data_IF_129445325432
#
_entry.id   IF_129445325432
#
_cell.length_a   1.000
_cell.length_b   1.000
_cell.length_c   1.000
_cell.angle_alpha   90.00
_cell.angle_beta   90.00
_cell.angle_gamma   90.00
#
_symmetry.space_group_name_H-M   'P 1'
#
loop_
_entity.id
_entity.type
_entity.pdbx_description
1 polymer ?
#
# COMPACT_ATOMS: atom_id res chain seq x y z
N UNK A 1 65.98 6.34 42.22
CA UNK A 1 64.80 5.28 43.17
C UNK A 1 63.67 5.95 42.99
N UNK A 2 62.93 5.64 42.01
CA UNK A 2 61.27 5.63 41.89
C UNK A 2 60.40 4.87 41.17
N UNK A 3 59.78 3.96 42.15
CA UNK A 3 59.11 2.63 41.62
C UNK A 3 58.14 2.83 40.50
N UNK A 4 58.81 1.86 39.26
CA UNK A 4 57.65 1.75 38.60
C UNK A 4 56.70 0.78 38.66
N UNK A 5 55.80 0.47 39.47
CA UNK A 5 54.89 -0.86 39.78
C UNK A 5 54.31 -0.97 38.45
N UNK A 6 54.89 -1.90 37.44
CA UNK A 6 53.89 -2.19 36.66
C UNK A 6 53.23 -3.35 37.51
N UNK A 7 51.40 -3.06 37.72
CA UNK A 7 51.02 -4.05 38.58
C UNK A 7 50.60 -5.20 37.42
N UNK A 8 51.34 -6.46 37.83
CA UNK A 8 51.15 -8.05 36.80
C UNK A 8 49.96 -8.36 36.57
N UNK A 9 49.45 -8.09 35.60
CA UNK A 9 48.36 -8.52 34.88
C UNK A 9 48.09 -10.19 35.33
N UNK A 10 46.71 -9.92 36.27
CA UNK A 10 46.70 -10.96 37.23
C UNK A 10 46.80 -12.63 35.95
N UNK A 11 47.95 -13.03 35.92
CA UNK A 11 47.30 -14.26 34.96
C UNK A 11 46.67 -15.30 35.79
N UNK A 12 45.06 -15.45 35.08
CA UNK A 12 44.06 -16.10 36.37
C UNK A 12 42.72 -15.98 35.19
N UNK A 13 42.44 -14.78 34.74
CA UNK A 13 40.89 -14.60 34.10
C UNK A 13 40.91 -15.34 32.92
N UNK A 14 39.94 -16.14 32.84
CA UNK A 14 39.31 -16.67 31.76
C UNK A 14 39.59 -15.48 30.68
N UNK A 15 39.87 -15.65 29.60
CA UNK A 15 40.17 -14.83 28.74
C UNK A 15 38.96 -14.34 28.14
N UNK A 16 38.33 -13.13 28.18
CA UNK A 16 36.88 -12.65 27.75
C UNK A 16 36.74 -12.97 26.83
N UNK A 17 35.31 -13.32 26.81
CA UNK A 17 35.03 -13.90 25.16
C UNK A 17 34.90 -13.07 24.22
N UNK A 18 35.49 -13.44 22.66
CA UNK A 18 35.33 -12.39 21.44
C UNK A 18 33.68 -12.01 21.43
N UNK A 19 32.43 -12.25 21.72
CA UNK A 19 31.10 -11.77 22.13
C UNK A 19 31.59 -10.60 23.60
N UNK A 20 32.00 -10.74 24.52
CA UNK A 20 32.21 -9.90 25.41
C UNK A 20 33.09 -9.03 25.42
N UNK A 21 34.28 -9.36 24.59
CA UNK A 21 35.58 -7.93 23.91
C UNK A 21 34.25 -7.28 23.11
N UNK A 22 33.94 -7.76 22.55
CA UNK A 22 33.26 -6.98 21.26
C UNK A 22 31.45 -6.15 21.72
N UNK A 23 31.15 -6.32 22.82
CA UNK A 23 30.26 -6.03 23.47
C UNK A 23 30.39 -5.15 24.66
N UNK A 24 31.46 -4.68 24.95
CA UNK A 24 32.22 -4.44 25.86
C UNK A 24 33.29 -2.63 25.21
N UNK A 25 33.79 -3.08 24.27
CA UNK A 25 33.98 -2.50 22.86
C UNK A 25 32.83 -1.15 22.75
N UNK A 26 31.84 -2.23 21.94
CA UNK A 26 30.82 -1.77 21.66
C UNK A 26 29.62 -0.55 23.00
N UNK A 27 29.98 -0.89 24.19
CA UNK A 27 28.89 -0.43 25.12
C UNK A 27 29.97 1.18 25.86
N UNK A 28 30.97 0.98 25.86
CA UNK A 28 32.10 1.87 26.21
C UNK A 28 32.30 3.01 25.06
N UNK A 29 32.02 2.76 23.87
CA UNK A 29 32.47 3.28 22.64
C UNK A 29 31.53 3.98 21.84
N UNK A 30 30.56 3.79 22.18
CA UNK A 30 29.37 4.54 21.07
C UNK A 30 29.18 5.64 21.00
N UNK A 31 29.22 6.49 22.29
CA UNK A 31 29.49 8.32 21.95
C UNK A 31 30.81 8.45 21.06
N UNK A 32 31.79 7.87 20.97
CA UNK A 32 33.10 8.76 20.68
C UNK A 32 33.75 7.63 19.73
N UNK A 33 33.75 6.24 19.19
CA UNK A 33 34.66 5.43 18.42
C UNK A 33 34.14 5.74 17.13
N UNK A 34 35.45 5.77 16.52
CA UNK A 34 35.46 5.77 14.44
C UNK A 34 35.85 4.50 14.38
N UNK A 35 36.00 3.84 15.17
CA UNK A 35 36.11 1.98 14.84
C UNK A 35 35.58 1.88 13.75
N UNK A 36 34.07 2.12 14.08
CA UNK A 36 33.18 1.67 12.95
C UNK A 36 32.78 2.48 11.64
N UNK A 37 33.62 3.73 11.71
CA UNK A 37 33.59 4.23 10.50
C UNK A 37 34.86 4.08 9.92
N UNK A 38 35.90 4.05 10.65
CA UNK A 38 37.18 3.17 9.97
C UNK A 38 37.25 2.11 8.91
N UNK A 39 36.54 1.31 9.47
CA UNK A 39 36.30 0.09 9.10
C UNK A 39 34.96 -0.25 7.95
N UNK A 40 34.57 1.43 7.33
CA UNK A 40 33.57 1.77 6.62
C UNK A 40 32.31 1.14 6.79
N UNK A 41 32.14 0.84 8.14
CA UNK A 41 30.69 0.19 8.83
C UNK A 41 29.72 1.92 9.38
N UNK A 42 29.03 1.99 8.25
CA UNK A 42 27.95 3.30 9.21
C UNK A 42 26.76 2.40 10.18
N UNK A 43 27.48 3.39 11.41
CA UNK A 43 26.80 3.14 12.25
C UNK A 43 25.13 2.94 12.24
N UNK A 44 24.30 2.04 12.51
CA UNK A 44 22.86 1.76 11.72
C UNK A 44 22.11 3.22 12.50
N UNK A 45 21.58 4.08 11.99
CA UNK A 45 20.87 5.29 12.51
C UNK A 45 19.52 5.01 12.03
N UNK A 46 18.99 4.69 13.10
CA UNK A 46 17.56 4.82 12.97
C UNK A 46 16.27 5.09 12.01
N UNK A 47 17.37 5.03 10.96
CA UNK A 47 15.71 5.44 9.89
C UNK A 47 14.61 4.64 9.25
N UNK A 48 14.46 3.54 10.34
CA UNK A 48 13.32 2.77 9.96
C UNK A 48 11.49 3.30 10.26
N UNK A 49 11.94 4.20 10.69
CA UNK A 49 10.49 5.30 11.25
C UNK A 49 10.21 5.78 10.12
N UNK A 50 10.84 6.58 9.47
CA UNK A 50 10.24 7.58 8.30
C UNK A 50 9.52 6.97 6.76
N UNK A 51 9.89 6.07 6.79
CA UNK A 51 9.61 4.94 5.53
C UNK A 51 7.96 4.26 5.91
N UNK A 52 8.21 4.05 7.05
CA UNK A 52 6.33 3.16 7.53
C UNK A 52 5.39 4.53 7.49
N UNK A 53 5.94 5.41 7.95
CA UNK A 53 4.75 6.60 7.61
C UNK A 53 4.21 6.98 6.43
N UNK A 54 5.24 6.70 5.11
CA UNK A 54 5.16 7.41 4.07
C UNK A 54 4.59 6.26 3.30
N UNK A 55 4.73 5.04 3.72
CA UNK A 55 3.67 3.76 3.19
C UNK A 55 2.70 4.11 3.83
N UNK A 56 2.39 4.16 5.33
CA UNK A 56 0.66 4.36 5.69
C UNK A 56 -0.41 5.23 4.87
N UNK A 57 0.65 6.58 4.58
CA UNK A 57 0.00 7.45 3.34
C UNK A 57 -0.68 7.38 2.69
N UNK A 58 0.56 6.44 1.85
CA UNK A 58 0.34 6.42 0.94
C UNK A 58 -1.04 4.71 0.69
N UNK A 59 -0.89 4.05 1.60
CA UNK A 59 -2.23 3.12 2.10
C UNK A 59 -3.29 4.03 1.97
N UNK A 60 -4.09 4.64 2.69
CA UNK A 60 -4.58 5.95 3.12
C UNK A 60 -5.23 6.26 1.52
N UNK A 61 -4.24 6.79 0.95
CA UNK A 61 -4.53 7.42 -0.40
C UNK A 61 -5.33 6.51 -1.80
N UNK A 62 -4.64 5.68 -1.16
CA UNK A 62 -5.17 4.20 -2.15
C UNK A 62 -6.38 3.78 -1.99
N UNK A 63 -6.34 3.69 -0.39
CA UNK A 63 -8.01 3.35 -0.13
C UNK A 63 -9.30 4.10 -0.15
N UNK A 64 -8.67 5.32 -0.35
CA UNK A 64 -9.67 6.51 -0.52
C UNK A 64 -9.98 6.38 -2.34
N UNK A 65 -9.11 6.38 -2.80
CA UNK A 65 -9.49 6.41 -4.28
C UNK A 65 -10.22 4.91 -4.63
N UNK A 66 -9.93 3.68 -3.94
CA UNK A 66 -10.54 2.94 -4.63
C UNK A 66 -12.21 2.83 -4.55
N UNK A 67 -12.50 3.65 -3.00
CA UNK A 67 -13.72 3.77 -2.51
C UNK A 67 -14.21 4.72 -3.68
N UNK A 68 -13.63 5.56 -3.78
CA UNK A 68 -14.61 6.52 -4.91
C UNK A 68 -14.33 6.13 -5.97
N UNK A 69 -13.77 4.97 -7.01
CA UNK A 69 -13.97 4.07 -8.34
C UNK A 69 -15.14 3.40 -7.76
N UNK A 70 -14.96 2.74 -6.65
CA UNK A 70 -16.06 2.31 -6.67
C UNK A 70 -17.73 2.69 -6.71
N UNK A 71 -17.92 3.40 -6.03
CA UNK A 71 -18.80 4.10 -6.03
C UNK A 71 -19.31 4.83 -7.37
N UNK A 72 -18.11 5.14 -7.59
CA UNK A 72 -18.30 5.66 -9.43
C UNK A 72 -18.67 4.83 -10.19
N UNK A 73 -18.72 3.27 -9.86
CA UNK A 73 -18.90 2.24 -10.89
C UNK A 73 -20.12 1.86 -10.76
N UNK A 74 -20.62 2.11 -9.31
CA UNK A 74 -22.02 1.74 -8.91
C UNK A 74 -22.69 3.08 -9.73
N UNK A 75 -22.59 4.24 -10.16
CA UNK A 75 -23.38 5.42 -10.01
C UNK A 75 -23.75 4.84 -11.86
N UNK A 76 -22.70 4.38 -12.29
CA UNK A 76 -22.33 4.45 -13.74
C UNK A 76 -23.61 3.01 -14.57
N UNK A 77 -23.39 1.72 -13.40
CA UNK A 77 -24.27 0.91 -13.54
C UNK A 77 -25.48 1.17 -13.03
N UNK A 78 -25.92 1.67 -12.68
CA UNK A 78 -27.47 2.15 -12.22
C UNK A 78 -27.72 3.15 -13.21
N UNK A 79 -27.34 3.98 -13.70
CA UNK A 79 -27.32 4.71 -14.68
C UNK A 79 -27.62 3.94 -16.65
N UNK A 80 -26.58 3.09 -16.27
CA UNK A 80 -26.87 1.87 -17.63
C UNK A 80 -28.12 1.56 -17.70
N UNK A 81 -28.80 1.01 -16.14
CA UNK A 81 -29.61 -0.17 -16.12
C UNK A 81 -30.65 0.96 -16.68
N UNK A 82 -30.60 2.10 -16.01
CA UNK A 82 -32.01 3.48 -15.91
C UNK A 82 -32.39 3.53 -17.75
N UNK A 83 -31.16 3.65 -18.77
CA UNK A 83 -30.99 3.74 -19.96
C UNK A 83 -31.79 2.57 -20.57
N UNK A 84 -30.68 1.27 -20.27
CA UNK A 84 -31.20 -0.16 -20.45
C UNK A 84 -32.97 -0.14 -20.77
N UNK A 85 -33.21 -0.05 -19.45
CA UNK A 85 -34.94 -0.12 -19.34
C UNK A 85 -35.14 0.82 -20.22
N UNK A 86 -35.21 2.26 -19.88
CA UNK A 86 -36.05 2.93 -20.61
C UNK A 86 -36.03 2.59 -22.53
N UNK A 87 -34.78 2.26 -23.36
CA UNK A 87 -34.31 1.89 -24.41
C UNK A 87 -35.62 0.34 -24.95
N UNK A 88 -36.10 -0.60 -23.40
CA UNK A 88 -37.15 -1.69 -24.12
C UNK A 88 -38.22 -0.82 -23.78
N UNK A 89 -38.69 -0.20 -22.93
CA UNK A 89 -39.73 0.52 -22.86
C UNK A 89 -40.23 1.45 -24.59
N UNK A 90 -39.02 1.59 -24.84
CA UNK A 90 -39.30 2.72 -26.20
C UNK A 90 -39.37 1.35 -27.38
N UNK A 91 -38.91 0.56 -27.16
CA UNK A 91 -39.13 -0.60 -28.03
C UNK A 91 -40.34 -1.33 -28.11
N UNK A 92 -40.73 -1.42 -26.94
CA UNK A 92 -42.28 -2.53 -26.67
C UNK A 92 -42.90 -1.36 -27.03
N UNK A 93 -43.54 0.10 -27.33
CA UNK A 93 -44.22 0.83 -27.57
C UNK A 93 -43.93 1.15 -28.74
N UNK A 94 -43.27 1.16 -29.75
CA UNK A 94 -42.66 1.10 -31.26
C UNK A 94 -43.20 -0.13 -31.80
N UNK A 95 -42.85 -1.12 -31.11
CA UNK A 95 -43.41 -2.88 -31.47
C UNK A 95 -45.13 -2.90 -31.85
N UNK A 96 -45.70 -1.55 -30.36
CA UNK A 96 -47.00 -1.88 -30.68
C UNK A 96 -47.72 -0.95 -31.60
N UNK A 97 -47.07 0.20 -32.08
CA UNK A 97 -47.49 0.82 -32.81
C UNK A 97 -47.35 0.13 -34.46
N UNK A 98 -46.34 -0.74 -34.55
CA UNK A 98 -46.24 -1.28 -35.54
C UNK A 98 -46.92 -1.73 -36.09
N UNK A 99 -47.76 -3.03 -34.79
CA UNK A 99 -48.93 -3.97 -35.03
C UNK A 99 -50.03 -3.53 -34.91
N UNK A 100 -50.37 -2.23 -34.37
CA UNK A 100 -51.83 -1.32 -34.33
C UNK A 100 -51.67 -1.01 -35.99
N UNK A 101 -50.38 -0.51 -36.45
CA UNK A 101 -50.58 0.28 -38.20
C UNK A 101 -50.68 -1.17 -39.34
N UNK A 102 -50.14 -1.91 -39.09
CA UNK A 102 -50.11 -3.55 -39.70
C UNK A 102 -51.64 -4.00 -39.77
N UNK A 103 -52.08 -3.98 -38.40
CA UNK A 103 -53.34 -4.10 -38.07
C UNK A 103 -54.79 -3.68 -39.10
N UNK A 104 -54.33 -2.65 -39.14
CA UNK A 104 -55.28 -1.43 -39.60
C UNK A 104 -55.16 -1.20 -41.06
N UNK A 105 -54.17 -1.83 -41.77
CA UNK A 105 -53.73 -1.46 -43.32
C UNK A 105 -54.00 -3.42 -43.95
N UNK A 106 -54.29 -4.29 -42.91
CA UNK A 106 -54.85 -5.20 -43.38
C UNK A 106 -56.64 -5.35 -43.28
N UNK A 107 -56.89 -4.71 -42.11
CA UNK A 107 -58.57 -4.18 -42.08
C UNK A 107 -59.07 -3.41 -43.16
N UNK A 108 -58.19 -2.39 -44.05
CA UNK A 108 -58.60 -1.46 -45.09
C UNK A 108 -58.78 -2.35 -46.53
N UNK A 109 -57.75 -3.23 -46.51
CA UNK A 109 -57.78 -4.15 -47.68
C UNK A 109 -58.43 -5.13 -48.04
N UNK A 110 -59.25 -5.42 -46.71
CA UNK A 110 -60.66 -6.61 -46.62
C UNK A 110 -62.02 -5.41 -46.85
N UNK A 111 -61.51 -4.69 -46.80
CA UNK A 111 -63.25 -3.56 -46.85
C UNK A 111 -63.34 -3.07 -48.39
N UNK A 112 -62.21 -3.41 -49.35
CA UNK A 112 -62.49 -2.68 -50.72
C UNK A 112 -62.80 -3.94 -51.64
#
# INVERSE_FOLDING_TARGET
MEKIKDAPVQEGEEPKSNADIVEEVLKTEVNQSTFLRNVGLKSSSNNSGKGTAVVAAHVRDLEQKLERLELQAEVMQEEMAAIKLKAKEYEAARDKELESCCARSLGNRKRS
#
